data_IF_430829386038
#
_entry.id   IF_430829386038
#
_cell.length_a   1.000
_cell.length_b   1.000
_cell.length_c   1.000
_cell.angle_alpha   90.00
_cell.angle_beta   90.00
_cell.angle_gamma   90.00
#
_symmetry.space_group_name_H-M   'P 1'
#
loop_
_entity.id
_entity.type
_entity.pdbx_description
1 polymer ?
#
# COMPACT_ATOMS: atom_id res chain seq x y z
N UNK A 1 -6.35 3.31 5.52
CA UNK A 1 -4.97 3.38 4.66
C UNK A 1 -5.61 4.55 4.40
N UNK A 2 -4.70 5.28 4.05
CA UNK A 2 -4.88 6.79 3.09
C UNK A 2 -4.40 6.39 1.39
N UNK A 3 -5.35 7.05 0.46
CA UNK A 3 -5.00 6.92 -1.18
C UNK A 3 -5.40 7.54 -1.51
N UNK A 4 -4.80 9.15 -2.03
CA UNK A 4 -4.86 10.15 -2.45
C UNK A 4 -3.87 10.61 -3.84
N UNK A 5 -5.11 11.15 -4.92
CA UNK A 5 -4.88 11.27 -6.12
C UNK A 5 -4.41 10.61 -6.72
N UNK A 6 -5.14 9.78 -7.16
CA UNK A 6 -4.42 7.82 -7.94
C UNK A 6 -4.82 8.20 -8.89
N UNK A 7 -4.29 8.41 -10.07
CA UNK A 7 -4.47 7.95 -11.19
C UNK A 7 -4.12 6.90 -11.92
N UNK A 8 -5.17 6.41 -12.40
CA UNK A 8 -5.19 4.79 -13.41
C UNK A 8 -5.12 5.18 -14.56
N UNK A 9 -4.66 4.83 -15.64
CA UNK A 9 -4.95 4.82 -16.83
C UNK A 9 -4.37 4.25 -17.80
N UNK A 10 -5.60 3.23 -18.85
CA UNK A 10 -4.79 2.51 -20.03
C UNK A 10 -4.02 1.23 -19.49
N UNK A 11 -5.15 0.38 -18.08
CA UNK A 11 -4.40 -0.50 -17.72
C UNK A 11 -5.38 -1.61 -16.93
N UNK A 12 -5.45 -2.96 -17.06
CA UNK A 12 -6.41 -3.76 -17.21
C UNK A 12 -7.05 -3.80 -16.05
N UNK A 13 -6.51 -3.35 -14.80
CA UNK A 13 -7.51 -3.14 -13.51
C UNK A 13 -7.52 -1.84 -13.08
N UNK A 14 -7.91 -1.49 -11.93
CA UNK A 14 -7.95 0.05 -11.09
C UNK A 14 -7.36 -0.45 -9.80
N UNK A 15 -8.20 -0.59 -8.75
CA UNK A 15 -8.11 -0.86 -7.50
C UNK A 15 -8.76 -2.50 -7.53
N UNK A 16 -7.90 -3.23 -7.54
CA UNK A 16 -8.00 -4.59 -7.48
C UNK A 16 -7.57 -5.43 -6.27
N UNK A 17 -8.19 -6.37 -6.16
CA UNK A 17 -7.86 -7.16 -5.00
C UNK A 17 -7.70 -6.39 -3.08
N UNK A 18 -8.31 -5.59 -2.98
CA UNK A 18 -7.86 -4.85 -1.86
C UNK A 18 -8.50 -5.61 -0.70
N UNK A 19 -7.54 -5.38 0.20
CA UNK A 19 -8.08 -6.03 1.65
C UNK A 19 -8.63 -4.47 2.41
N UNK A 20 -9.81 -4.25 2.33
CA UNK A 20 -10.66 -3.08 2.82
C UNK A 20 -10.76 -3.36 4.03
N UNK A 21 -10.13 -2.61 4.95
CA UNK A 21 -10.25 -2.51 6.64
C UNK A 21 -9.92 -0.63 6.74
N UNK A 22 -10.97 0.04 6.91
CA UNK A 22 -10.41 1.29 7.32
C UNK A 22 -9.87 2.09 5.72
N UNK A 23 -10.18 2.21 4.92
CA UNK A 23 -9.28 2.78 3.70
C UNK A 23 -10.38 3.74 3.14
N UNK A 24 -9.64 4.77 3.01
CA UNK A 24 -10.07 6.02 2.60
C UNK A 24 -9.76 6.35 1.07
N UNK A 25 -10.07 6.78 -0.28
CA UNK A 25 -9.91 7.21 -1.41
C UNK A 25 -9.65 8.67 -1.25
N UNK A 26 -9.33 9.34 -2.08
CA UNK A 26 -9.40 10.89 -2.55
C UNK A 26 -9.29 11.09 -3.84
N UNK A 27 -9.66 12.34 -4.46
CA UNK A 27 -9.48 12.76 -5.72
C UNK A 27 -8.80 11.13 -6.86
N UNK A 28 -9.48 10.07 -6.71
CA UNK A 28 -9.17 9.15 -7.38
C UNK A 28 -9.90 9.24 -9.09
N UNK A 29 -8.77 8.75 -10.11
CA UNK A 29 -9.30 9.16 -11.73
C UNK A 29 -8.78 7.71 -12.54
N UNK A 30 -9.51 6.90 -12.60
CA UNK A 30 -9.69 5.78 -13.01
C UNK A 30 -10.60 6.00 -14.89
N UNK A 31 -9.49 5.75 -15.36
CA UNK A 31 -9.57 5.43 -16.88
C UNK A 31 -8.66 4.85 -18.02
N UNK A 32 -10.10 4.07 -18.92
CA UNK A 32 -9.46 3.47 -19.91
C UNK A 32 -9.31 2.35 -19.65
N UNK A 33 -9.92 1.58 -18.32
CA UNK A 33 -9.50 0.31 -18.14
C UNK A 33 -10.27 -0.92 -18.75
N UNK A 34 -9.79 -2.06 -18.73
CA UNK A 34 -10.34 -2.65 -19.61
C UNK A 34 -11.41 -4.13 -18.27
N UNK A 35 -10.84 -4.44 -17.46
CA UNK A 35 -11.47 -5.45 -16.79
C UNK A 35 -12.31 -4.73 -15.85
N UNK A 36 -11.37 -4.18 -14.88
CA UNK A 36 -12.45 -3.84 -13.35
C UNK A 36 -11.74 -2.69 -12.47
N UNK A 37 -12.33 -1.79 -12.36
CA UNK A 37 -11.89 -0.87 -12.27
C UNK A 37 -11.71 -0.74 -11.28
N UNK A 38 -13.19 -0.65 -10.27
CA UNK A 38 -12.80 -0.52 -8.72
C UNK A 38 -13.40 -2.04 -8.59
N UNK A 39 -12.84 -3.08 -7.98
CA UNK A 39 -13.21 -4.33 -7.68
C UNK A 39 -13.65 -4.23 -6.01
N UNK A 40 -14.32 -5.46 -5.60
CA UNK A 40 -14.79 -5.56 -4.35
C UNK A 40 -13.44 -6.24 -3.43
N UNK A 41 -13.74 -6.35 -2.69
CA UNK A 41 -13.11 -6.66 -1.52
C UNK A 41 -12.32 -8.09 -1.35
N UNK A 42 -11.22 -8.62 -1.98
CA UNK A 42 -10.86 -9.65 -1.48
C UNK A 42 -11.36 -10.47 -2.91
N UNK A 43 -11.56 -9.61 -4.49
CA UNK A 43 -11.97 -10.16 -5.54
C UNK A 43 -12.74 -11.24 -4.98
N UNK A 44 -12.66 -12.40 -5.74
CA UNK A 44 -13.38 -13.54 -5.78
C UNK A 44 -13.91 -14.40 -4.45
N UNK A 45 -13.22 -13.40 -3.52
CA UNK A 45 -13.66 -14.31 -2.08
C UNK A 45 -14.70 -13.20 -1.60
N UNK A 46 -15.08 -11.99 -1.96
CA UNK A 46 -16.01 -11.01 -2.14
C UNK A 46 -16.28 -10.74 -0.47
N UNK A 47 -14.81 -10.13 0.24
CA UNK A 47 -14.61 -10.01 1.77
C UNK A 47 -14.52 -9.03 2.02
N UNK A 48 -14.99 -8.28 2.40
CA UNK A 48 -14.74 -6.50 3.35
C UNK A 48 -14.97 -6.83 4.87
N UNK A 49 -13.53 -5.97 5.09
CA UNK A 49 -13.47 -6.18 6.92
C UNK A 49 -13.55 -4.68 7.31
N UNK A 50 -13.38 -3.71 6.80
CA UNK A 50 -14.38 -2.57 7.71
C UNK A 50 -14.44 -1.73 6.59
N UNK A 51 -14.50 -0.33 7.14
CA UNK A 51 -15.54 0.40 6.22
C UNK A 51 -14.20 0.73 4.89
N UNK A 52 -15.18 1.32 3.67
CA UNK A 52 -14.44 2.17 2.82
C UNK A 52 -15.11 3.67 2.49
N UNK A 53 -14.00 4.88 2.41
CA UNK A 53 -14.65 5.83 2.18
C UNK A 53 -13.94 6.71 1.24
N UNK A 54 -14.76 6.89 -0.09
CA UNK A 54 -14.28 7.37 -1.02
C UNK A 54 -14.82 8.86 -1.54
N UNK A 55 -14.37 9.86 -1.46
CA UNK A 55 -14.60 10.92 -1.73
C UNK A 55 -13.76 11.56 -3.09
N UNK A 56 -14.50 11.96 -4.46
CA UNK A 56 -14.03 12.62 -5.75
C UNK A 56 -13.50 11.21 -6.52
N UNK A 57 -14.68 10.15 -7.11
CA UNK A 57 -13.98 8.96 -7.66
C UNK A 57 -14.14 9.57 -8.87
N UNK A 58 -13.64 9.47 -10.17
CA UNK A 58 -14.01 10.21 -11.31
C UNK A 58 -13.45 8.75 -12.49
N UNK A 59 -14.47 8.25 -12.93
CA UNK A 59 -13.94 7.48 -14.21
C UNK A 59 -14.33 7.99 -15.58
N UNK A 60 -13.37 7.83 -16.51
CA UNK A 60 -13.35 8.15 -17.30
C UNK A 60 -12.74 7.46 -18.87
N UNK A 61 -13.54 7.24 -20.21
CA UNK A 61 -12.73 6.90 -21.30
C UNK A 61 -12.97 5.35 -21.21
N UNK A 62 -14.16 4.82 -20.54
CA UNK A 62 -14.49 3.16 -20.52
C UNK A 62 -14.84 3.43 -22.08
N UNK A 63 -14.16 1.91 -22.09
CA UNK A 63 -14.19 2.01 -23.87
C UNK A 63 -14.11 0.29 -24.25
N UNK A 64 -13.01 -0.05 -23.46
CA UNK A 64 -12.47 -1.49 -23.72
C UNK A 64 -12.79 -2.45 -22.64
N UNK A 65 -12.66 -3.67 -23.49
CA UNK A 65 -13.18 -4.60 -22.01
C UNK A 65 -14.56 -4.97 -21.89
N UNK A 66 -14.70 -6.13 -21.03
CA UNK A 66 -16.52 -6.81 -20.34
C UNK A 66 -17.53 -5.80 -20.12
N UNK A 67 -18.38 -6.84 -19.69
CA UNK A 67 -19.41 -5.95 -19.05
C UNK A 67 -19.40 -5.98 -17.34
N UNK A 68 -18.57 -6.12 -16.97
CA UNK A 68 -18.26 -5.66 -15.37
C UNK A 68 -18.88 -4.12 -14.94
N UNK A 69 -19.49 -4.06 -13.71
CA UNK A 69 -19.60 -3.22 -13.38
C UNK A 69 -18.44 -2.03 -13.20
N UNK A 70 -18.94 -0.43 -12.69
CA UNK A 70 -17.82 0.46 -12.55
C UNK A 70 -17.15 -0.28 -10.96
N UNK A 71 -17.74 -0.35 -10.42
CA UNK A 71 -17.96 -0.79 -8.75
C UNK A 71 -18.50 -1.91 -8.87
N UNK A 72 -17.20 -2.95 -8.18
CA UNK A 72 -17.84 -4.09 -7.81
C UNK A 72 -18.02 -3.42 -6.12
N UNK A 73 -19.42 -4.28 -5.32
CA UNK A 73 -19.78 -4.63 -4.06
C UNK A 73 -19.59 -5.58 -3.30
N UNK A 74 -18.80 -5.62 -2.54
CA UNK A 74 -18.70 -7.01 -1.40
C UNK A 74 -19.84 -7.50 -1.19
N UNK A 75 -19.81 -8.69 -1.35
CA UNK A 75 -21.11 -9.94 -0.71
C UNK A 75 -21.07 -9.94 0.63
N UNK A 76 -19.87 -9.96 1.61
CA UNK A 76 -19.97 -10.32 2.88
C UNK A 76 -19.21 -9.34 3.17
N UNK A 77 -19.37 -9.05 5.12
CA UNK A 77 -19.17 -8.38 6.21
C UNK A 77 -18.59 -9.61 7.19
N UNK A 78 -17.29 -10.11 7.35
CA UNK A 78 -17.11 -11.50 8.43
C UNK A 78 -17.56 -10.90 9.85
N UNK A 79 -17.77 -9.78 10.41
CA UNK A 79 -18.11 -8.88 11.64
C UNK A 79 -19.15 -8.44 11.62
N UNK A 80 -19.63 -8.18 10.32
CA UNK A 80 -21.33 -7.14 10.26
C UNK A 80 -20.54 -5.88 10.29
N UNK A 81 -19.04 -5.25 10.32
CA UNK A 81 -19.14 -3.47 10.72
C UNK A 81 -18.69 -2.89 9.59
N UNK A 82 -18.80 -3.70 8.14
CA UNK A 82 -18.42 -3.34 7.02
C UNK A 82 -19.14 -2.24 5.86
N UNK A 83 -19.05 -1.31 6.04
CA UNK A 83 -19.61 -0.11 5.28
C UNK A 83 -18.89 0.34 4.24
N UNK A 84 -19.56 0.97 2.97
CA UNK A 84 -19.38 1.51 1.85
C UNK A 84 -19.75 2.89 1.61
N UNK A 85 -18.48 4.37 1.79
CA UNK A 85 -19.25 5.84 1.67
C UNK A 85 -18.65 6.01 0.21
N UNK A 86 -19.79 6.34 -0.25
CA UNK A 86 -19.07 7.47 -1.59
C UNK A 86 -19.79 8.47 -1.92
N UNK A 87 -19.13 9.79 -2.32
CA UNK A 87 -18.82 11.12 -2.50
C UNK A 87 -18.61 11.45 -3.78
N UNK A 88 -19.41 12.42 -4.25
CA UNK A 88 -18.47 12.92 -5.63
C UNK A 88 -18.00 12.06 -6.58
N UNK A 89 -18.75 11.00 -7.17
CA UNK A 89 -19.33 10.09 -7.58
C UNK A 89 -19.29 9.98 -9.45
N UNK A 90 -18.12 10.76 -10.08
CA UNK A 90 -18.33 10.76 -11.86
C UNK A 90 -17.96 10.10 -12.45
N UNK A 91 -18.79 9.65 -13.50
CA UNK A 91 -18.63 9.06 -14.72
C UNK A 91 -18.95 10.04 -16.10
N UNK A 92 -17.80 10.23 -16.76
CA UNK A 92 -17.58 10.89 -17.97
C UNK A 92 -17.53 9.62 -19.26
N UNK A 93 -17.47 10.89 -20.35
CA UNK A 93 -17.45 9.88 -21.82
C UNK A 93 -17.81 8.34 -22.09
N UNK A 94 -18.98 8.11 -21.55
CA UNK A 94 -19.67 6.69 -21.97
C UNK A 94 -20.11 6.80 -22.65
N UNK A 95 -19.30 5.86 -23.71
CA UNK A 95 -20.15 5.68 -24.99
C UNK A 95 -21.16 4.75 -24.91
N UNK A 96 -21.84 4.11 -23.68
CA UNK A 96 -22.80 3.27 -23.84
C UNK A 96 -23.53 3.22 -22.40
N UNK A 97 -24.22 3.98 -21.85
CA UNK A 97 -24.69 4.19 -20.89
C UNK A 97 -25.23 3.17 -20.21
N UNK A 98 -25.98 2.46 -20.81
CA UNK A 98 -26.16 1.27 -20.49
C UNK A 98 -25.58 0.19 -20.66
N UNK A 99 -24.42 -0.28 -20.22
CA UNK A 99 -23.38 -1.29 -20.78
C UNK A 99 -22.86 -1.69 -19.21
N UNK A 100 -22.39 -0.63 -18.39
CA UNK A 100 -21.84 -1.20 -16.94
C UNK A 100 -22.50 -1.04 -16.06
N UNK A 101 -23.37 -1.31 -14.86
CA UNK A 101 -23.77 -0.72 -13.57
C UNK A 101 -23.09 -0.17 -13.20
N UNK A 102 -23.07 1.20 -12.13
CA UNK A 102 -21.73 1.80 -11.62
C UNK A 102 -21.76 1.14 -10.66
N UNK A 103 -22.76 0.13 -9.76
CA UNK A 103 -22.73 -0.53 -8.76
C UNK A 103 -23.28 -1.52 -8.80
N UNK A 104 -22.47 -3.11 -9.13
CA UNK A 104 -22.94 -4.14 -9.01
C UNK A 104 -22.21 -5.51 -8.56
N UNK A 105 -22.75 -6.67 -8.88
CA UNK A 105 -21.66 -7.64 -7.90
C UNK A 105 -20.54 -7.75 -9.68
N UNK A 106 -19.95 -7.89 -9.48
CA UNK A 106 -18.91 -8.80 -10.36
C UNK A 106 -18.69 -9.95 -11.03
N UNK A 107 -18.29 -9.88 -12.23
CA UNK A 107 -18.07 -10.99 -13.01
C UNK A 107 -17.44 -12.50 -12.50
N UNK A 108 -16.51 -12.59 -11.27
CA UNK A 108 -16.13 -13.56 -10.72
C UNK A 108 -17.26 -14.27 -10.08
N UNK A 109 -17.02 -15.17 -9.16
CA UNK A 109 -18.13 -16.29 -8.08
C UNK A 109 -19.33 -15.04 -7.86
N UNK A 110 -20.52 -15.15 -8.63
CA UNK A 110 -21.33 -14.77 -8.16
C UNK A 110 -21.84 -15.17 -6.53
N UNK A 111 -21.31 -14.94 -5.21
CA UNK A 111 -21.19 -15.87 -4.33
C UNK A 111 -22.49 -15.37 -3.62
N UNK A 112 -23.23 -16.27 -2.74
CA UNK A 112 -24.23 -15.54 -1.58
C UNK A 112 -23.69 -15.64 -0.78
N UNK A 113 -24.06 -14.37 0.60
CA UNK A 113 -23.31 -13.89 1.47
C UNK A 113 -23.47 -15.11 2.60
N UNK A 114 -22.39 -15.33 3.40
CA UNK A 114 -21.79 -16.48 4.36
C UNK A 114 -22.18 -15.27 5.67
N UNK A 115 -22.47 -14.26 5.91
CA UNK A 115 -22.77 -13.66 6.79
C UNK A 115 -23.30 -12.63 6.52
N UNK A 116 -23.11 -10.89 7.65
CA UNK A 116 -23.73 -10.22 6.93
C UNK A 116 -23.78 -8.99 5.55
N UNK A 117 -24.47 -8.60 4.68
CA UNK A 117 -24.34 -8.16 3.95
C UNK A 117 -23.48 -6.87 3.66
N UNK A 118 -22.94 -6.08 2.54
CA UNK A 118 -22.21 -5.34 3.00
C UNK A 118 -22.94 -3.87 2.17
N UNK A 119 -23.25 -2.92 2.86
CA UNK A 119 -24.06 -1.64 2.89
C UNK A 119 -23.40 -1.12 1.62
N UNK A 120 -23.61 -0.07 0.55
CA UNK A 120 -23.03 0.92 0.10
C UNK A 120 -24.22 2.02 -0.31
N UNK A 121 -23.21 3.04 0.79
CA UNK A 121 -23.98 4.58 0.91
C UNK A 121 -23.16 5.89 -0.28
N UNK A 122 -24.50 5.81 -1.22
CA UNK A 122 -23.61 7.57 -2.15
C UNK A 122 -24.43 8.56 -1.70
N UNK A 123 -23.72 8.99 -1.07
CA UNK A 123 -23.83 10.62 -0.25
C UNK A 123 -24.34 11.71 -1.15
N UNK A 124 -25.56 12.46 -1.19
CA UNK A 124 -26.45 13.10 -1.76
C UNK A 124 -26.68 13.17 -3.40
N UNK A 125 -26.81 11.86 -3.18
CA UNK A 125 -27.17 11.02 -4.51
C UNK A 125 -28.74 11.74 -5.33
N UNK A 126 -29.91 11.49 -4.08
CA UNK A 126 -30.93 12.02 -4.52
C UNK A 126 -31.28 13.86 -3.90
N UNK A 127 -29.84 14.09 -3.87
CA UNK A 127 -29.84 15.62 -2.87
C UNK A 127 -29.37 16.02 -1.73
N UNK A 128 -29.27 17.05 -1.39
CA UNK A 128 -28.39 17.14 0.09
C UNK A 128 -29.13 16.65 1.17
N UNK A 129 -28.35 15.79 1.82
CA UNK A 129 -28.77 14.74 2.99
C UNK A 129 -29.51 13.55 2.44
N UNK A 130 -29.54 13.69 1.14
CA UNK A 130 -30.40 12.54 0.65
C UNK A 130 -29.84 11.33 0.08
N UNK A 131 -29.39 10.16 0.41
CA UNK A 131 -28.56 9.59 0.07
C UNK A 131 -28.90 8.11 -0.56
N UNK A 132 -28.41 7.39 -1.39
CA UNK A 132 -28.47 6.27 -2.09
C UNK A 132 -27.89 4.81 -1.54
N UNK A 133 -28.74 3.71 -0.70
CA UNK A 133 -28.04 2.85 -0.26
C UNK A 133 -28.77 2.15 -1.34
N UNK A 134 -27.42 1.66 -1.53
CA UNK A 134 -26.94 0.02 -2.96
C UNK A 134 -26.82 -0.66 -1.99
N UNK A 135 -27.62 -2.02 -2.00
CA UNK A 135 -27.37 -3.54 -1.80
C UNK A 135 -27.33 -3.97 -2.65
N UNK A 136 -26.53 -5.34 -2.60
CA UNK A 136 -26.58 -7.04 -3.30
C UNK A 136 -28.50 -7.31 -3.03
N UNK A 137 -29.34 -7.51 -4.45
CA UNK A 137 -30.44 -8.81 -4.16
C UNK A 137 -30.07 -10.05 -3.40
N UNK A 138 -28.81 -10.72 -3.35
CA UNK A 138 -28.14 -11.74 -2.66
C UNK A 138 -28.47 -11.30 -1.04
N UNK A 139 -28.00 -10.22 -0.74
CA UNK A 139 -28.23 -9.92 1.23
C UNK A 139 -29.00 -9.77 1.66
N UNK A 140 -29.65 -10.97 1.90
CA UNK A 140 -31.60 -10.79 2.67
C UNK A 140 -31.25 -10.01 3.76
N UNK A 141 -30.97 -9.78 4.33
CA UNK A 141 -30.33 -9.07 5.72
C UNK A 141 -30.68 -7.67 4.95
N UNK A 142 -29.89 -6.98 4.12
CA UNK A 142 -30.10 -6.13 4.23
C UNK A 142 -31.15 -5.66 3.43
N UNK A 143 -32.06 -6.73 2.30
CA UNK A 143 -33.11 -6.14 1.79
C UNK A 143 -34.60 -5.91 2.74
N UNK A 144 -34.21 -6.88 3.75
CA UNK A 144 -35.69 -7.05 4.85
C UNK A 144 -35.23 -6.08 5.87
N UNK A 145 -34.56 -4.90 5.40
CA UNK A 145 -34.26 -3.62 6.85
C UNK A 145 -35.44 -2.49 6.43
N UNK A 146 -36.36 -2.92 6.09
CA UNK A 146 -37.45 -1.79 6.36
C UNK A 146 -37.41 -0.62 5.09
N UNK A 147 -36.64 -0.93 4.13
CA UNK A 147 -36.39 0.45 2.99
C UNK A 147 -36.66 0.09 2.03
N UNK A 148 -37.29 0.74 0.86
CA UNK A 148 -37.81 -0.05 -0.36
C UNK A 148 -36.93 0.24 -1.43
N UNK A 149 -36.26 -1.11 -1.90
CA UNK A 149 -35.28 -1.27 -2.85
C UNK A 149 -36.19 -1.34 -4.16
N UNK A 150 -35.77 -0.56 -5.23
CA UNK A 150 -35.90 -0.52 -6.62
C UNK A 150 -34.83 -0.87 -7.60
N UNK A 151 -35.12 -1.36 -8.49
CA UNK A 151 -33.97 -1.16 -9.69
C UNK A 151 -33.50 0.64 -10.01
N UNK A 152 -32.45 0.60 -10.62
CA UNK A 152 -32.44 1.71 -10.88
C UNK A 152 -31.10 2.04 -11.99
N UNK A 153 -31.47 1.44 -12.99
CA UNK A 153 -30.07 1.65 -13.79
C UNK A 153 -30.01 3.13 -14.81
N UNK A 154 -28.62 3.80 -14.79
CA UNK A 154 -27.50 2.69 -14.65
C UNK A 154 -26.51 2.79 -13.48
N UNK A 155 -27.14 2.94 -12.45
CA UNK A 155 -26.72 3.27 -11.14
C UNK A 155 -26.21 1.43 -10.85
N UNK A 156 -27.28 1.13 -10.73
CA UNK A 156 -27.69 -0.66 -10.56
C UNK A 156 -27.70 -1.40 -11.44
N UNK A 157 -27.10 -2.50 -11.35
CA UNK A 157 -27.27 -3.98 -12.17
C UNK A 157 -28.22 -4.86 -11.36
N UNK A 158 -28.32 -5.81 -12.51
CA UNK A 158 -29.25 -6.86 -11.96
C UNK A 158 -29.68 -7.78 -10.71
N UNK A 159 -27.71 -7.58 -9.97
CA UNK A 159 -27.85 -8.10 -8.69
C UNK A 159 -27.66 -7.28 -7.85
N UNK A 160 -27.90 -5.98 -8.11
CA UNK A 160 -27.97 -4.53 -6.99
C UNK A 160 -29.08 -3.99 -7.01
N UNK A 161 -29.75 -3.64 -6.01
CA UNK A 161 -31.05 -2.31 -6.07
C UNK A 161 -30.23 -1.14 -4.85
N UNK A 162 -31.47 -0.20 -5.25
CA UNK A 162 -31.16 0.78 -4.23
C UNK A 162 -32.67 1.26 -3.56
N UNK A 163 -32.37 1.79 -2.62
CA UNK A 163 -33.45 2.52 -1.73
C UNK A 163 -32.69 4.16 -1.47
N UNK A 164 -33.48 5.08 -1.11
CA UNK A 164 -33.06 6.66 -0.82
C UNK A 164 -33.05 6.25 0.64
N UNK A 165 -32.59 6.69 1.57
CA UNK A 165 -31.93 6.86 2.88
C UNK A 165 -31.60 8.14 3.51
N UNK A 166 -31.69 8.56 4.70
CA UNK A 166 -31.56 10.23 5.29
C UNK A 166 -30.56 9.87 6.66
N UNK A 167 -30.05 8.79 6.80
CA UNK A 167 -29.67 8.48 8.65
C UNK A 167 -28.18 8.15 8.46
N UNK A 168 -27.64 8.56 7.45
CA UNK A 168 -26.03 8.25 7.10
C UNK A 168 -25.19 9.07 7.22
N UNK A 169 -23.81 9.46 7.97
CA UNK A 169 -23.35 10.89 8.03
C UNK A 169 -22.44 10.10 7.19
N UNK A 170 -21.62 11.22 6.47
CA UNK A 170 -20.61 10.80 5.50
C UNK A 170 -19.27 10.53 6.78
N UNK A 171 -18.29 9.45 6.50
CA UNK A 171 -17.46 9.28 7.82
C UNK A 171 -16.49 10.71 7.47
N UNK A 172 -15.62 10.97 8.55
CA UNK A 172 -14.87 12.04 8.33
C UNK A 172 -13.73 11.15 7.38
N UNK A 173 -12.99 12.09 7.10
CA UNK A 173 -11.46 11.73 6.14
C UNK A 173 -10.37 11.24 6.87
N UNK A 174 -9.23 10.80 6.65
CA UNK A 174 -8.19 10.47 7.42
C UNK A 174 -7.62 12.14 7.30
N UNK A 175 -6.95 12.16 8.10
CA UNK A 175 -5.93 13.29 8.44
C UNK A 175 -4.72 12.84 8.77
N UNK A 176 -3.70 12.30 7.76
CA UNK A 176 -2.80 11.77 7.96
C UNK A 176 -1.30 12.70 8.75
N UNK A 177 -0.78 12.34 9.72
CA UNK A 177 0.27 12.87 10.53
C UNK A 177 1.64 12.16 10.40
N UNK A 178 2.56 13.23 9.75
CA UNK A 178 4.18 12.50 9.74
C UNK A 178 4.19 12.34 10.99
N UNK A 179 4.43 11.04 11.58
CA UNK A 179 4.54 10.98 13.09
C UNK A 179 5.63 9.90 12.57
N UNK A 180 6.47 9.35 12.01
CA UNK A 180 7.40 8.60 12.14
C UNK A 180 8.79 8.96 11.59
N UNK A 181 9.88 8.85 11.88
CA UNK A 181 11.24 9.16 11.86
C UNK A 181 11.43 8.87 10.59
N UNK A 182 12.62 9.33 9.83
CA UNK A 182 13.26 9.37 8.69
C UNK A 182 14.58 8.32 8.88
N UNK A 183 14.59 7.23 8.16
CA UNK A 183 15.57 6.56 7.88
C UNK A 183 16.96 6.58 6.87
N UNK A 184 18.22 6.41 7.92
CA UNK A 184 18.99 6.86 6.85
C UNK A 184 20.27 5.41 6.73
N UNK A 185 21.24 5.63 5.71
CA UNK A 185 22.31 4.25 5.56
C UNK A 185 23.49 4.95 4.89
N UNK A 186 24.20 4.76 5.67
CA UNK A 186 25.90 4.89 5.37
C UNK A 186 26.12 4.44 4.07
N UNK A 187 26.40 4.88 2.46
CA UNK A 187 26.74 3.73 1.33
C UNK A 187 27.85 3.94 1.31
N UNK A 188 29.05 5.01 1.64
CA UNK A 188 30.46 5.43 1.05
C UNK A 188 30.94 5.75 2.33
N UNK A 189 31.70 5.23 2.69
CA UNK A 189 33.07 6.35 3.35
C UNK A 189 34.52 6.06 2.53
N UNK A 190 35.07 7.16 2.04
CA UNK A 190 36.37 7.05 1.00
C UNK A 190 37.28 7.91 1.95
N UNK A 191 38.37 7.10 2.18
CA UNK A 191 39.83 8.13 2.59
C UNK A 191 40.49 9.40 1.08
N UNK A 192 40.53 10.79 2.07
CA UNK A 192 40.92 11.22 0.78
C UNK A 192 42.27 12.52 1.82
N UNK A 193 43.08 11.99 1.76
CA UNK A 193 44.27 12.15 2.68
C UNK A 193 43.88 12.25 4.32
N UNK A 194 43.67 13.55 4.77
CA UNK A 194 43.51 14.13 6.43
C UNK A 194 41.56 13.89 6.41
N UNK A 195 41.10 13.55 5.15
CA UNK A 195 39.60 13.86 5.47
C UNK A 195 38.99 12.43 4.78
N UNK A 196 37.82 12.32 5.16
CA UNK A 196 36.63 11.17 4.58
C UNK A 196 35.68 12.17 3.75
N UNK A 197 35.13 11.59 3.05
CA UNK A 197 33.80 11.74 1.89
C UNK A 197 33.22 10.62 2.52
N UNK A 198 31.97 10.97 2.64
CA UNK A 198 30.78 9.91 3.40
C UNK A 198 29.84 10.19 2.72
N UNK A 199 29.18 9.47 2.34
CA UNK A 199 28.02 9.59 1.45
C UNK A 199 26.74 8.50 1.86
N UNK A 200 25.62 8.76 1.70
CA UNK A 200 24.52 7.50 1.54
C UNK A 200 23.17 8.41 1.44
N UNK A 201 21.91 7.69 1.66
CA UNK A 201 20.89 7.96 1.32
C UNK A 201 19.91 7.79 2.84
N UNK A 202 19.26 8.43 2.41
CA UNK A 202 17.77 8.62 3.86
C UNK A 202 16.55 8.90 2.88
N UNK A 203 15.58 8.19 3.51
CA UNK A 203 14.28 7.91 3.17
C UNK A 203 13.12 8.11 4.08
N UNK A 204 11.76 8.50 3.52
CA UNK A 204 11.22 8.95 4.71
C UNK A 204 9.73 9.37 3.80
N UNK A 205 8.85 8.81 4.71
CA UNK A 205 7.42 9.24 4.04
C UNK A 205 6.80 11.07 3.93
N UNK A 206 7.35 11.87 4.52
CA UNK A 206 8.01 12.90 4.84
C UNK A 206 8.66 13.79 3.76
N UNK A 207 9.13 15.04 4.00
CA UNK A 207 10.20 15.61 3.58
C UNK A 207 11.29 15.71 4.39
N UNK A 208 12.58 14.91 3.73
CA UNK A 208 13.99 15.52 4.68
C UNK A 208 14.30 16.68 4.61
N UNK A 209 14.23 17.41 6.27
CA UNK A 209 14.67 18.60 6.35
C UNK A 209 16.34 18.91 6.48
N UNK A 210 17.03 17.25 7.17
CA UNK A 210 18.24 17.72 7.28
C UNK A 210 18.96 16.07 7.73
N UNK A 211 20.25 15.99 7.25
CA UNK A 211 20.75 14.98 7.33
C UNK A 211 22.47 15.29 8.18
N UNK A 212 22.48 14.60 9.32
CA UNK A 212 23.83 14.94 9.85
C UNK A 212 24.65 13.76 10.00
N UNK A 213 26.09 13.74 10.10
CA UNK A 213 27.47 13.02 10.06
C UNK A 213 28.07 13.53 11.34
N UNK A 214 28.71 12.30 12.49
CA UNK A 214 28.91 13.00 13.57
C UNK A 214 28.71 14.45 13.93
N UNK A 215 27.23 15.00 13.59
CA UNK A 215 26.86 16.44 14.24
C UNK A 215 27.13 17.29 13.03
N UNK A 216 27.96 17.12 12.00
CA UNK A 216 27.83 18.13 11.03
C UNK A 216 26.96 17.84 9.83
N UNK A 217 26.53 19.09 9.74
CA UNK A 217 25.50 19.19 8.46
C UNK A 217 26.13 18.48 6.71
N UNK A 218 25.46 17.57 6.59
CA UNK A 218 25.42 16.67 5.07
C UNK A 218 24.94 17.61 4.06
N UNK A 219 25.41 17.83 2.57
CA UNK A 219 25.05 18.02 1.45
C UNK A 219 23.90 17.66 1.02
N UNK A 220 22.77 17.80 1.19
CA UNK A 220 21.53 17.01 0.49
C UNK A 220 21.28 16.86 -0.97
N UNK A 221 21.11 15.84 -1.62
CA UNK A 221 20.34 16.09 -3.58
C UNK A 221 19.57 15.71 -3.30
N UNK A 222 18.39 16.26 -3.33
CA UNK A 222 16.59 15.46 -3.46
C UNK A 222 16.86 14.69 -4.98
N UNK A 223 15.94 13.75 -4.42
CA UNK A 223 15.55 12.79 -5.67
C UNK A 223 14.28 13.24 -5.84
N UNK A 224 13.12 12.04 -5.28
CA UNK A 224 11.83 12.42 -5.97
C UNK A 224 11.19 11.47 -4.48
N UNK A 225 10.09 11.53 -4.05
CA UNK A 225 9.34 10.83 -3.07
C UNK A 225 9.95 10.46 -1.80
N UNK A 226 9.98 11.69 -1.19
CA UNK A 226 10.63 11.31 0.33
C UNK A 226 12.28 10.49 0.39
N UNK A 227 12.87 10.28 -0.83
CA UNK A 227 13.95 10.23 -1.00
C UNK A 227 15.44 11.08 -1.01
N UNK A 228 16.44 11.16 -0.48
CA UNK A 228 17.64 12.09 -0.68
C UNK A 228 18.78 11.39 -0.37
N UNK A 229 19.83 11.62 -1.49
CA UNK A 229 21.07 11.59 -1.72
C UNK A 229 21.81 12.32 -0.49
N UNK A 230 22.65 12.39 -0.18
CA UNK A 230 24.00 12.77 1.27
C UNK A 230 25.12 12.86 0.90
N UNK A 231 25.95 13.89 1.32
CA UNK A 231 27.22 13.85 1.44
C UNK A 231 27.86 14.65 2.17
N UNK A 232 29.14 14.60 3.10
CA UNK A 232 30.03 15.42 3.37
C UNK A 232 31.27 15.26 3.49
N UNK A 233 32.19 15.83 3.86
CA UNK A 233 33.55 15.42 3.67
C UNK A 233 33.71 16.13 4.94
N UNK A 234 34.57 14.93 6.01
CA UNK A 234 34.45 14.94 7.38
C UNK A 234 36.02 15.01 7.50
N UNK A 235 36.79 15.37 8.58
CA UNK A 235 37.98 15.11 8.95
C UNK A 235 38.42 13.74 9.81
N UNK A 236 39.52 13.36 9.51
CA UNK A 236 39.34 12.05 9.92
C UNK A 236 39.88 12.60 11.18
N UNK A 237 39.28 12.22 12.42
CA UNK A 237 39.51 12.48 13.82
C UNK A 237 40.00 11.68 14.72
N UNK A 238 40.17 11.28 15.82
CA UNK A 238 40.32 10.22 16.50
C UNK A 238 38.87 8.99 16.78
N UNK A 239 38.08 9.72 16.66
CA UNK A 239 36.88 8.85 16.45
C UNK A 239 36.79 7.76 15.49
N UNK A 240 36.56 6.49 16.04
CA UNK A 240 36.54 5.36 15.34
C UNK A 240 35.21 5.12 14.62
N UNK A 241 34.04 5.54 14.42
CA UNK A 241 33.16 5.46 14.09
C UNK A 241 32.25 6.87 13.06
N UNK A 242 31.72 6.80 12.46
CA UNK A 242 30.93 7.85 11.52
C UNK A 242 29.78 7.22 11.50
N UNK A 243 29.29 8.32 12.15
CA UNK A 243 27.30 8.15 12.62
C UNK A 243 26.26 9.32 11.84
N UNK A 244 25.64 8.61 11.18
CA UNK A 244 24.83 9.44 9.89
C UNK A 244 23.04 9.69 11.07
N UNK A 245 22.31 10.28 10.83
CA UNK A 245 21.01 10.57 11.56
C UNK A 245 20.50 11.93 11.00
N UNK A 246 19.19 11.53 10.50
CA UNK A 246 17.83 12.24 10.05
C UNK A 246 16.98 13.09 11.12
N UNK A 247 16.65 14.30 10.00
CA UNK A 247 15.39 15.08 10.85
C UNK A 247 14.02 15.59 9.85
N UNK A 248 13.47 14.93 9.73
CA UNK A 248 12.42 15.42 8.50
C UNK A 248 11.94 16.57 8.76
N UNK A 249 10.90 17.35 8.22
CA UNK A 249 10.22 18.57 8.20
C UNK A 249 9.45 18.67 9.31
N UNK A 250 8.41 17.70 9.48
CA UNK A 250 7.78 17.40 10.60
C UNK A 250 8.34 17.80 11.94
N UNK A 251 9.62 17.29 11.95
CA UNK A 251 10.30 17.66 13.45
C UNK A 251 10.72 15.91 14.16
N UNK A 252 10.66 15.14 13.45
CA UNK A 252 10.72 13.85 14.00
C UNK A 252 12.02 13.41 13.47
N UNK A 253 12.87 12.68 14.49
CA UNK A 253 14.20 12.08 14.20
C UNK A 253 14.46 10.70 14.12
N UNK A 254 15.45 9.99 13.38
CA UNK A 254 15.99 9.16 13.53
C UNK A 254 16.60 8.47 14.62
N UNK A 255 16.16 7.49 15.30
CA UNK A 255 16.47 6.95 16.20
C UNK A 255 16.44 5.14 16.07
N UNK A 256 17.50 4.24 16.56
CA UNK A 256 18.82 4.71 16.81
C UNK A 256 19.36 5.06 15.53
N UNK A 257 20.52 6.29 15.85
CA UNK A 257 21.25 6.80 14.62
C UNK A 257 21.97 5.58 14.02
N UNK A 258 22.08 6.15 12.75
CA UNK A 258 23.48 4.66 12.14
C UNK A 258 24.54 4.65 12.26
N UNK A 259 25.11 3.70 12.40
CA UNK A 259 26.63 3.86 13.23
C UNK A 259 27.25 2.94 11.77
N UNK A 260 28.91 3.42 11.26
CA UNK A 260 29.42 2.59 10.85
C UNK A 260 30.83 2.94 11.18
N UNK A 261 31.82 2.17 10.60
CA UNK A 261 32.96 2.02 10.93
C UNK A 261 34.24 2.23 10.12
N UNK A 262 35.13 2.86 10.17
CA UNK A 262 36.07 3.14 9.21
C UNK A 262 37.25 1.75 9.31
N UNK A 263 36.84 1.19 7.81
CA UNK A 263 37.62 -0.14 7.75
C UNK A 263 38.89 -0.16 6.78
N UNK A 264 39.67 -0.20 7.64
CA UNK A 264 41.21 0.20 6.49
C UNK A 264 40.82 -1.05 5.59
N UNK A 265 41.46 -0.34 4.81
CA UNK A 265 41.28 -1.08 2.99
C UNK A 265 41.86 -2.96 2.92
N UNK A 266 40.93 -3.29 3.06
CA UNK A 266 40.39 -4.51 2.26
C UNK A 266 39.46 -5.79 2.64
N UNK A 267 38.18 -5.30 3.57
CA UNK A 267 37.12 -6.20 3.46
C UNK A 267 36.08 -5.29 3.87
N UNK A 268 34.80 -6.00 3.23
CA UNK A 268 33.53 -5.54 3.58
C UNK A 268 33.00 -5.17 4.81
N UNK A 269 32.17 -4.01 4.58
CA UNK A 269 30.85 -3.04 5.45
C UNK A 269 30.52 -4.05 6.77
N UNK A 270 30.56 -3.65 7.97
CA UNK A 270 29.96 -4.19 8.64
C UNK A 270 28.95 -3.00 9.46
N UNK A 271 27.26 -3.44 9.11
CA UNK A 271 26.81 -2.59 9.76
C UNK A 271 26.15 -2.82 10.95
N UNK A 272 25.87 -2.12 11.77
CA UNK A 272 25.24 -2.18 13.52
C UNK A 272 24.31 -1.55 13.63
N UNK A 273 22.84 -1.71 14.06
CA UNK A 273 21.93 -1.26 14.41
C UNK A 273 22.26 -1.56 15.88
N UNK A 274 22.94 -1.00 16.73
CA UNK A 274 23.02 -1.07 17.78
C UNK A 274 21.41 -0.87 18.70
N UNK A 275 21.18 -1.62 18.88
CA UNK A 275 19.75 -1.75 19.55
C UNK A 275 20.21 -1.81 21.68
N UNK A 276 19.79 -1.26 22.45
CA UNK A 276 20.98 -0.97 23.43
C UNK A 276 21.37 -2.04 24.69
N UNK A 277 22.16 -2.22 24.92
CA UNK A 277 22.40 -2.71 26.30
C UNK A 277 23.95 -2.27 26.15
N UNK A 278 24.49 -1.72 27.80
CA UNK A 278 25.53 -1.49 28.31
C UNK A 278 26.34 -2.83 28.35
N UNK A 279 27.70 -2.72 27.66
CA UNK A 279 28.73 -3.57 27.76
C UNK A 279 30.00 -3.01 27.96
N UNK A 280 31.04 -2.91 28.71
CA UNK A 280 32.22 -2.43 29.18
C UNK A 280 33.47 -3.50 28.63
N UNK A 281 34.14 -2.26 27.88
CA UNK A 281 35.55 -2.96 27.56
C UNK A 281 36.50 -4.52 27.37
N UNK A 282 36.69 -4.89 26.04
CA UNK A 282 38.03 -5.40 26.07
C UNK A 282 37.35 -6.88 25.37
N UNK A 283 38.11 -7.85 24.66
CA UNK A 283 39.45 -8.24 23.88
C UNK A 283 39.08 -8.63 22.66
N UNK A 284 40.44 -7.89 21.77
CA UNK A 284 40.74 -8.33 20.30
C UNK A 284 41.55 -9.68 20.94
N UNK A 285 41.38 -10.99 20.82
CA UNK A 285 41.86 -12.14 20.41
C UNK A 285 41.83 -12.88 19.24
N UNK A 286 42.71 -12.80 18.66
CA UNK A 286 43.24 -13.46 17.29
C UNK A 286 43.58 -14.75 18.19
N UNK A 287 43.27 -15.78 18.15
CA UNK A 287 43.91 -16.88 17.71
C UNK A 287 43.39 -18.29 16.85
N UNK A 288 43.82 -18.74 15.80
CA UNK A 288 44.16 -19.95 15.39
C UNK A 288 43.66 -21.20 15.81
N UNK A 289 42.24 -21.38 14.87
CA UNK A 289 41.77 -23.30 15.17
C UNK A 289 41.44 -23.33 14.06
N UNK A 290 43.03 -24.15 12.74
CA UNK A 290 42.68 -25.20 12.25
C UNK A 290 42.64 -26.63 12.79
N UNK A 291 42.18 -27.65 12.65
CA UNK A 291 41.79 -28.50 13.50
C UNK A 291 40.59 -28.91 14.09
N UNK A 292 39.53 -29.73 13.67
CA UNK A 292 38.51 -30.52 14.57
C UNK A 292 37.12 -30.03 14.29
N UNK A 293 36.85 -30.63 13.20
CA UNK A 293 35.40 -30.74 12.60
C UNK A 293 35.16 -32.55 12.31
N UNK A 294 34.62 -32.93 12.59
CA UNK A 294 34.19 -34.52 12.65
C UNK A 294 33.68 -34.42 11.38
N UNK A 295 34.11 -35.45 10.69
CA UNK A 295 33.32 -36.52 9.54
C UNK A 295 31.67 -37.44 10.17
N UNK A 296 30.87 -36.16 9.66
CA UNK A 296 29.63 -36.96 9.21
C UNK A 296 28.19 -36.43 9.36
N UNK A 297 27.90 -36.47 7.80
CA UNK A 297 26.51 -35.78 7.80
C UNK A 297 25.87 -35.50 6.27
N UNK A 298 26.12 -36.44 5.43
CA UNK A 298 25.86 -36.37 3.65
C UNK A 298 24.09 -35.64 3.92
N UNK A 299 23.69 -34.82 3.96
CA UNK A 299 22.73 -34.16 3.28
C UNK A 299 23.06 -34.16 1.58
N UNK A 300 22.24 -34.96 1.02
CA UNK A 300 21.82 -35.27 -0.34
C UNK A 300 20.79 -33.93 -0.63
N UNK A 301 21.00 -33.35 -1.34
CA UNK A 301 20.27 -32.35 -2.29
C UNK A 301 19.31 -33.68 -3.58
N UNK A 302 17.74 -33.50 -3.17
CA UNK A 302 16.84 -34.31 -4.27
C UNK A 302 16.98 -33.04 -5.38
N UNK A 303 16.80 -33.18 -6.76
CA UNK A 303 17.11 -32.36 -7.65
C UNK A 303 14.91 -32.89 -7.77
N UNK A 304 14.30 -31.76 -8.11
CA UNK A 304 13.17 -31.98 -8.74
C UNK A 304 13.35 -32.46 -10.30
N UNK A 305 12.69 -33.53 -11.05
CA UNK A 305 12.82 -33.81 -12.18
C UNK A 305 12.25 -33.19 -13.20
N UNK A 306 12.70 -32.08 -13.99
CA UNK A 306 11.68 -31.41 -14.88
C UNK A 306 10.57 -32.34 -15.91
N UNK A 307 9.53 -31.69 -15.97
CA UNK A 307 8.73 -32.74 -16.57
C UNK A 307 8.81 -32.98 -18.37
N UNK A 308 8.63 -34.25 -18.73
CA UNK A 308 8.66 -35.09 -20.19
C UNK A 308 7.93 -34.06 -21.12
N UNK A 309 8.54 -33.52 -22.16
CA UNK A 309 7.62 -32.70 -23.32
C UNK A 309 6.97 -33.54 -24.06
N UNK A 310 7.30 -35.04 -23.86
CA UNK A 310 6.02 -36.13 -24.81
C UNK A 310 4.78 -35.83 -24.74
N UNK A 311 4.12 -34.99 -23.21
CA UNK A 311 2.48 -35.63 -22.84
C UNK A 311 1.53 -34.52 -23.69
N UNK A 312 1.83 -33.97 -24.47
CA UNK A 312 0.67 -32.74 -25.51
C UNK A 312 0.28 -33.63 -26.65
N UNK A 313 -0.15 -34.87 -26.93
CA UNK A 313 -1.04 -34.96 -27.89
C UNK A 313 -2.63 -35.57 -27.51
N UNK A 314 -3.54 -35.09 -27.50
CA UNK A 314 -4.55 -36.00 -26.94
C UNK A 314 -5.92 -35.20 -26.89
N UNK A 315 -7.21 -34.68 -28.31
CA UNK A 315 -7.96 -35.03 -28.33
C UNK A 315 -8.55 -33.86 -27.09
#
# INVERSE_FOLDING_TARGET
>A
MLVEDLHVDHAAYGVYRPYFENHVYRNSHIAATDAEPFNRGLDDQSLQHGSITVDGLTFSNLGYGGQMPLIQISATSPDGSAESHFRNVTVRDRKSVNRWPTFNLGGGPRLTPKGPGVPVYIHDHFGKGRDAKVVSTRAKDLLNDGNKYVAAPPLTGDESVVAEVDDKEFPDLLTPVDDLPPATVITSIRRNGQRAVVQGITHDNGEISKVTVNGSLAKLTPRTEGVVDWSIEIPLGAEEFVVAGATDVAGNVEQPLTESTFIDSNLRYAHSARQGARTTKSQLVHDHIESQLPEKGRCRREWFPTPDPSEATGA
#
